data_IF_382179902520
#
_entry.id   IF_382179902520
#
_cell.length_a   1.000
_cell.length_b   1.000
_cell.length_c   1.000
_cell.angle_alpha   90.00
_cell.angle_beta   90.00
_cell.angle_gamma   90.00
#
_symmetry.space_group_name_H-M   'P 1'
#
loop_
_entity.id
_entity.type
_entity.pdbx_description
1 polymer ?
#
# COMPACT_ATOMS: atom_id res chain seq x y z
N UNK A 1 -16.39 3.53 21.51
CA UNK A 1 -15.46 3.26 20.21
C UNK A 1 -15.63 2.41 18.90
N UNK A 2 -17.08 2.32 18.79
CA UNK A 2 -17.52 1.83 17.28
C UNK A 2 -17.35 2.76 15.84
N UNK A 3 -17.54 4.49 16.47
CA UNK A 3 -17.23 5.48 15.75
C UNK A 3 -16.00 5.56 14.81
N UNK A 4 -14.69 5.56 16.18
CA UNK A 4 -13.60 5.26 15.52
C UNK A 4 -13.09 4.90 14.33
N UNK A 5 -13.84 3.70 14.81
CA UNK A 5 -13.07 2.65 13.83
C UNK A 5 -13.57 2.91 12.07
N UNK A 6 -14.79 3.49 11.89
CA UNK A 6 -15.14 3.81 10.85
C UNK A 6 -13.99 4.77 10.12
N UNK A 7 -13.80 5.21 10.77
CA UNK A 7 -12.47 6.08 9.85
C UNK A 7 -11.16 5.75 9.33
N UNK A 8 -11.02 4.39 10.32
CA UNK A 8 -9.35 4.07 9.85
C UNK A 8 -9.34 3.24 8.16
N UNK A 9 -10.21 2.83 7.44
CA UNK A 9 -10.00 2.86 6.05
C UNK A 9 -9.67 4.38 5.25
N UNK A 10 -10.65 5.48 5.44
CA UNK A 10 -10.24 6.39 5.02
C UNK A 10 -8.97 7.31 5.72
N UNK A 11 -8.45 7.48 6.85
CA UNK A 11 -7.06 8.11 7.07
C UNK A 11 -5.82 7.05 7.07
N UNK A 12 -6.16 5.73 6.47
CA UNK A 12 -5.05 4.71 6.23
C UNK A 12 -5.38 5.35 4.41
N UNK A 13 -6.13 5.43 3.54
CA UNK A 13 -5.61 5.64 1.94
C UNK A 13 -5.22 7.13 2.44
N UNK A 14 -5.29 8.27 3.07
CA UNK A 14 -4.58 9.24 3.43
C UNK A 14 -3.32 9.13 3.44
N UNK A 15 -3.23 8.55 4.30
CA UNK A 15 -1.66 8.23 4.96
C UNK A 15 -0.81 7.35 4.10
N UNK A 16 -1.21 6.66 3.36
CA UNK A 16 -0.68 5.61 2.25
C UNK A 16 -0.51 6.35 0.70
N UNK A 17 -1.56 7.25 0.51
CA UNK A 17 -1.26 8.13 -0.74
C UNK A 17 0.15 9.11 -0.36
N UNK A 18 0.21 9.37 0.92
CA UNK A 18 1.36 10.27 0.73
C UNK A 18 2.77 9.49 0.72
N UNK A 19 2.71 8.23 0.90
CA UNK A 19 4.12 7.27 0.38
C UNK A 19 4.46 7.67 -1.17
N UNK A 20 3.62 7.84 -2.35
CA UNK A 20 4.10 7.93 -3.37
C UNK A 20 4.28 9.75 -3.53
N UNK A 21 3.90 10.33 -3.00
CA UNK A 21 4.48 11.56 -3.32
C UNK A 21 5.99 12.02 -1.92
N UNK A 22 6.20 11.21 -1.38
CA UNK A 22 7.14 10.87 -1.15
C UNK A 22 8.21 10.38 -1.74
N UNK A 23 7.63 9.29 -2.55
CA UNK A 23 8.87 8.84 -3.24
C UNK A 23 9.06 9.85 -4.77
N UNK A 24 7.76 10.42 -5.22
CA UNK A 24 8.37 11.72 -6.13
C UNK A 24 9.55 12.41 -5.84
N UNK A 25 9.26 12.57 -4.70
CA UNK A 25 10.07 14.16 -4.16
C UNK A 25 11.41 13.40 -3.85
N UNK A 26 11.86 12.26 -3.41
CA UNK A 26 12.78 11.59 -2.95
C UNK A 26 13.67 10.75 -3.92
N UNK A 27 12.89 10.45 -5.15
CA UNK A 27 13.77 9.72 -6.46
C UNK A 27 14.76 10.67 -7.13
N UNK A 28 14.48 11.69 -7.08
CA UNK A 28 15.67 12.73 -7.63
C UNK A 28 17.13 12.45 -6.98
N UNK A 29 17.19 12.16 -5.53
CA UNK A 29 18.08 12.47 -4.56
C UNK A 29 18.34 11.56 -3.64
N UNK A 30 17.90 10.23 -4.37
CA UNK A 30 18.04 8.40 -3.05
C UNK A 30 17.68 7.95 -4.25
N UNK A 31 19.01 6.31 -3.56
CA UNK A 31 18.63 5.50 -4.49
C UNK A 31 17.34 4.58 -3.60
N UNK A 32 16.22 4.49 -4.63
CA UNK A 32 15.08 3.80 -4.19
C UNK A 32 15.53 2.67 -2.99
N UNK A 33 16.47 1.81 -3.19
CA UNK A 33 16.11 0.54 -2.34
C UNK A 33 16.94 0.91 -0.71
N UNK A 34 17.56 2.26 -1.02
CA UNK A 34 18.46 2.72 0.39
C UNK A 34 17.21 3.80 1.16
N UNK A 35 16.61 4.68 0.32
CA UNK A 35 15.37 5.24 1.10
C UNK A 35 14.66 4.57 1.53
N UNK A 36 14.08 3.27 0.78
CA UNK A 36 13.13 2.41 1.59
C UNK A 36 14.03 1.61 3.03
N UNK A 37 14.80 1.32 2.39
CA UNK A 37 15.72 0.92 3.62
C UNK A 37 15.79 1.67 5.18
N UNK A 38 15.62 2.72 4.60
CA UNK A 38 15.90 3.74 5.71
C UNK A 38 15.20 4.34 6.70
N UNK A 39 13.80 3.82 6.07
CA UNK A 39 12.33 4.26 5.86
C UNK A 39 11.37 3.15 6.64
N UNK A 40 11.75 2.04 6.49
CA UNK A 40 11.21 0.59 7.32
C UNK A 40 12.26 0.26 8.17
N UNK A 41 13.50 0.97 8.64
CA UNK A 41 14.01 0.55 9.84
C UNK A 41 13.47 1.75 10.20
N UNK A 42 13.12 2.79 10.53
CA UNK A 42 12.53 3.73 11.03
C UNK A 42 11.33 3.37 11.57
N UNK A 43 10.08 3.04 10.53
CA UNK A 43 9.10 2.26 10.70
C UNK A 43 9.03 1.09 11.72
N UNK A 44 10.21 0.34 11.87
CA UNK A 44 10.42 -0.59 12.97
C UNK A 44 10.81 -0.25 13.79
N UNK A 45 11.74 0.33 13.96
CA UNK A 45 12.04 1.41 15.55
C UNK A 45 10.41 1.84 16.10
N UNK A 46 9.56 2.79 15.79
CA UNK A 46 8.71 2.79 15.90
C UNK A 46 7.57 1.97 16.38
N UNK A 47 7.66 0.91 15.63
CA UNK A 47 6.93 -0.27 15.78
C UNK A 47 7.09 -0.88 16.96
N UNK A 48 8.19 -1.08 17.07
CA UNK A 48 9.22 -1.60 18.42
C UNK A 48 8.98 -0.86 19.97
N UNK A 49 8.78 0.56 19.59
CA UNK A 49 8.77 0.90 20.85
C UNK A 49 7.19 0.87 21.36
N UNK A 50 6.19 1.15 20.09
CA UNK A 50 4.58 1.36 20.71
C UNK A 50 4.19 -0.43 20.93
N UNK A 51 4.53 -1.13 20.57
CA UNK A 51 4.54 -2.57 21.15
C UNK A 51 5.12 -2.91 22.39
N UNK A 52 6.18 -2.22 22.91
CA UNK A 52 6.58 -2.85 24.43
C UNK A 52 5.68 -1.29 25.34
N UNK A 53 5.32 0.00 24.77
CA UNK A 53 4.92 0.94 25.69
C UNK A 53 3.33 -0.20 25.65
N UNK A 54 2.92 -0.58 24.77
CA UNK A 54 1.50 -1.12 24.81
C UNK A 54 1.31 -2.57 25.71
N UNK A 55 2.44 -3.04 25.57
CA UNK A 55 2.66 -4.20 26.83
C UNK A 55 2.21 -5.32 25.64
N UNK A 56 2.20 -5.35 24.14
CA UNK A 56 1.65 -6.35 23.38
C UNK A 56 2.42 -7.95 24.02
N UNK A 57 1.71 -8.87 23.53
CA UNK A 57 1.67 -10.00 23.84
C UNK A 57 2.96 -10.58 22.59
N UNK A 58 3.90 -11.14 23.08
CA UNK A 58 5.34 -11.72 21.89
C UNK A 58 4.79 -12.77 21.16
N UNK A 59 4.94 -12.34 19.56
CA UNK A 59 4.74 -13.40 18.37
C UNK A 59 5.25 -14.22 19.05
N UNK A 60 4.28 -15.63 18.38
CA UNK A 60 5.57 -17.45 18.87
C UNK A 60 6.12 -17.04 17.05
N UNK A 61 7.27 -18.00 16.95
CA UNK A 61 8.39 -18.27 16.30
C UNK A 61 7.17 -18.09 14.32
N UNK A 62 6.08 -19.07 14.41
CA UNK A 62 4.91 -19.03 13.48
C UNK A 62 4.75 -18.23 13.30
N UNK A 63 4.06 -17.08 13.97
CA UNK A 63 3.44 -15.76 13.50
C UNK A 63 4.61 -15.03 12.91
N UNK A 64 6.06 -14.89 13.45
CA UNK A 64 6.68 -14.30 13.06
C UNK A 64 7.80 -14.63 12.28
N UNK A 65 7.67 -15.41 11.32
CA UNK A 65 7.65 -16.18 10.18
C UNK A 65 6.68 -16.03 8.97
N UNK A 66 5.37 -15.80 9.14
CA UNK A 66 4.78 -15.49 8.41
C UNK A 66 4.80 -13.72 7.87
N UNK A 67 4.37 -13.39 9.12
CA UNK A 67 4.47 -11.59 9.29
C UNK A 67 5.78 -11.21 8.68
N UNK A 68 7.07 -12.24 8.70
CA UNK A 68 8.19 -11.70 8.24
C UNK A 68 7.97 -12.16 6.66
N UNK A 69 7.84 -13.31 5.96
CA UNK A 69 7.56 -13.53 4.49
C UNK A 69 6.30 -12.37 4.05
N UNK A 70 4.87 -11.87 4.51
CA UNK A 70 4.25 -11.48 4.15
C UNK A 70 4.88 -9.32 3.86
N UNK A 71 5.61 -9.34 4.94
CA UNK A 71 6.10 -8.16 4.98
C UNK A 71 7.01 -8.02 4.20
N UNK A 72 7.89 -8.97 3.91
CA UNK A 72 9.06 -9.22 2.49
C UNK A 72 7.89 -8.74 1.40
N UNK A 73 7.32 -9.55 0.68
CA UNK A 73 7.00 -9.57 -0.35
C UNK A 73 5.88 -8.07 -0.32
N UNK A 74 5.03 -7.61 0.59
CA UNK A 74 4.18 -6.28 0.26
C UNK A 74 5.51 -5.39 0.34
N UNK A 75 6.38 -5.19 1.30
CA UNK A 75 7.38 -3.96 1.55
C UNK A 75 8.55 -3.83 0.75
N UNK A 76 9.02 -5.09 0.49
CA UNK A 76 10.35 -5.66 0.00
C UNK A 76 10.25 -5.46 -1.22
N UNK A 77 9.42 -6.86 -1.81
CA UNK A 77 9.51 -6.79 -3.34
C UNK A 77 8.52 -5.94 -3.99
N UNK A 78 7.28 -5.74 -3.59
CA UNK A 78 6.17 -4.57 -4.16
C UNK A 78 6.71 -3.37 -4.00
N UNK A 79 6.80 -2.77 -3.17
CA UNK A 79 7.41 -1.82 -2.92
C UNK A 79 8.57 -1.28 -3.18
N UNK A 80 9.29 -2.11 -3.26
CA UNK A 80 11.16 -2.09 -4.03
C UNK A 80 11.08 -1.75 -5.55
N UNK A 81 9.59 -2.90 -6.24
CA UNK A 81 9.22 -2.67 -7.50
C UNK A 81 8.80 -0.98 -7.84
N UNK A 82 8.08 -1.00 -7.20
CA UNK A 82 7.28 0.57 -7.25
C UNK A 82 8.53 1.75 -7.44
N UNK A 83 9.03 1.67 -6.29
CA UNK A 83 9.92 2.46 -6.23
C UNK A 83 11.10 3.16 -7.46
N UNK A 84 12.21 1.60 -7.09
CA UNK A 84 12.66 1.11 -8.69
C UNK A 84 12.01 1.52 -9.86
N UNK A 85 10.88 1.10 -10.19
CA UNK A 85 10.49 1.55 -11.41
C UNK A 85 10.32 3.49 -11.90
N UNK A 86 9.82 4.01 -10.45
CA UNK A 86 9.93 5.56 -10.35
C UNK A 86 11.39 6.37 -10.67
N UNK A 87 12.43 5.45 -9.99
CA UNK A 87 13.36 6.19 -9.90
C UNK A 87 14.24 5.77 -11.49
N UNK A 88 13.67 4.68 -12.39
CA UNK A 88 13.72 4.72 -14.01
C UNK A 88 12.77 5.47 -14.58
N UNK A 89 11.94 6.52 -14.17
CA UNK A 89 11.86 7.43 -14.38
C UNK A 89 10.20 7.04 -14.80
N UNK A 90 9.77 6.15 -14.41
CA UNK A 90 8.22 5.69 -14.25
C UNK A 90 7.04 7.41 -13.64
N UNK A 91 6.29 7.99 -14.38
CA UNK A 91 5.70 8.71 -13.35
C UNK A 91 4.79 8.72 -11.78
N UNK A 92 5.04 8.65 -11.12
CA UNK A 92 4.85 8.06 -9.39
C UNK A 92 2.99 8.25 -9.52
N UNK A 93 2.37 8.99 -10.00
CA UNK A 93 0.98 9.14 -10.52
C UNK A 93 0.72 7.81 -11.79
N UNK A 94 1.39 7.73 -12.42
CA UNK A 94 1.49 6.01 -13.07
C UNK A 94 1.59 5.11 -12.25
N UNK A 95 2.48 5.26 -12.15
CA UNK A 95 2.39 4.11 -10.70
C UNK A 95 1.31 3.83 -9.91
N UNK A 96 1.26 4.74 -9.01
CA UNK A 96 -0.10 5.18 -8.00
C UNK A 96 -1.27 4.17 -8.87
N UNK A 97 -1.33 4.45 -9.98
CA UNK A 97 -2.56 4.13 -11.05
C UNK A 97 -2.84 2.63 -10.84
N UNK A 98 -1.48 2.06 -11.18
CA UNK A 98 -1.60 0.53 -11.35
C UNK A 98 -1.49 0.00 -10.02
N UNK A 99 -1.23 0.64 -8.83
CA UNK A 99 -1.38 0.09 -7.69
C UNK A 99 -2.97 0.08 -7.24
N UNK A 100 -3.40 1.72 -7.65
CA UNK A 100 -4.98 1.31 -7.58
C UNK A 100 -5.81 0.65 -7.75
N UNK A 101 -5.39 -0.28 -9.24
CA UNK A 101 -5.86 -1.26 -9.44
C UNK A 101 -6.02 -2.90 -8.48
N UNK A 102 -5.04 -2.49 -7.59
CA UNK A 102 -4.66 -3.84 -6.97
C UNK A 102 -6.05 -4.11 -6.08
N UNK A 103 -6.53 -3.37 -5.46
CA UNK A 103 -7.96 -3.76 -5.22
C UNK A 103 -9.10 -4.69 -5.84
N UNK A 104 -9.01 -4.61 -6.95
CA UNK A 104 -9.55 -4.88 -8.47
C UNK A 104 -9.59 -6.01 -8.14
N UNK A 105 -8.25 -6.71 -8.54
CA UNK A 105 -7.46 -7.27 -8.41
C UNK A 105 -7.79 -8.52 -7.67
N UNK A 106 -7.41 -8.26 -6.38
CA UNK A 106 -7.68 -8.77 -4.87
C UNK A 106 -9.39 -9.26 -4.95
N UNK A 107 -9.83 -8.40 -5.22
CA UNK A 107 -11.18 -8.72 -5.13
C UNK A 107 -11.88 -9.56 -5.99
N UNK A 108 -11.32 -10.00 -7.79
CA UNK A 108 -11.92 -11.25 -7.96
C UNK A 108 -10.63 -12.23 -7.65
N UNK A 109 -9.70 -11.89 -7.54
CA UNK A 109 -8.47 -13.24 -7.06
C UNK A 109 -9.21 -14.19 -5.59
N UNK A 110 -9.93 -13.16 -4.42
CA UNK A 110 -10.61 -13.58 -3.16
C UNK A 110 -11.92 -14.04 -3.74
N UNK A 111 -13.06 -13.84 -4.66
CA UNK A 111 -13.95 -14.66 -5.09
C UNK A 111 -13.42 -15.98 -5.63
N UNK A 112 -12.40 -15.81 -6.30
CA UNK A 112 -11.41 -16.77 -7.14
C UNK A 112 -11.56 -18.11 -6.22
N UNK A 113 -10.79 -17.83 -5.44
CA UNK A 113 -9.83 -18.64 -4.46
C UNK A 113 -10.32 -18.82 -3.50
N UNK A 114 -10.69 -17.75 -2.35
CA UNK A 114 -11.31 -17.72 -1.19
C UNK A 114 -12.49 -18.05 -1.08
N UNK A 115 -13.70 -17.84 -2.43
CA UNK A 115 -14.97 -18.47 -1.76
C UNK A 115 -15.63 -17.20 -2.07
N UNK A 116 -15.30 -16.25 -1.07
CA UNK A 116 -16.27 -14.67 -0.97
C UNK A 116 -17.08 -14.68 -2.04
N UNK A 117 -18.04 -13.73 -1.28
CA UNK A 117 -19.13 -14.07 -2.18
C UNK A 117 -18.84 -12.03 -2.14
N UNK A 118 -18.72 -11.67 -3.45
CA UNK A 118 -18.55 -10.45 -3.91
C UNK A 118 -19.94 -9.64 -4.07
N UNK A 119 -20.34 -9.07 -3.35
CA UNK A 119 -22.06 -8.08 -3.65
C UNK A 119 -21.56 -7.30 -4.28
N UNK A 120 -22.84 -7.44 -4.98
CA UNK A 120 -23.10 -5.72 -5.96
C UNK A 120 -22.45 -4.94 -5.87
N UNK A 121 -22.95 -4.27 -4.60
CA UNK A 121 -22.16 -2.69 -3.91
C UNK A 121 -20.83 -3.19 -4.08
N UNK A 122 -20.07 -4.00 -3.68
CA UNK A 122 -18.49 -4.20 -3.66
C UNK A 122 -17.99 -3.65 -5.09
N UNK A 123 -18.95 -4.58 -6.07
CA UNK A 123 -18.78 -3.98 -6.91
C UNK A 123 -18.58 -2.39 -7.64
N UNK A 124 -19.83 -2.17 -7.64
CA UNK A 124 -20.47 -0.47 -7.88
C UNK A 124 -19.35 0.25 -7.16
N UNK A 125 -18.88 0.44 -5.81
CA UNK A 125 -17.70 1.04 -5.04
C UNK A 125 -16.43 0.83 -6.17
N UNK A 126 -16.34 -0.37 -6.48
CA UNK A 126 -15.28 -0.15 -7.35
C UNK A 126 -14.88 0.12 -8.86
N UNK A 127 -16.24 0.34 -9.36
CA UNK A 127 -16.48 0.85 -10.75
C UNK A 127 -16.48 2.42 -10.42
N UNK A 128 -16.56 2.65 -9.61
CA UNK A 128 -16.70 4.73 -9.08
C UNK A 128 -15.27 4.83 -9.00
N UNK A 129 -14.35 3.87 -7.91
CA UNK A 129 -12.67 4.20 -7.71
C UNK A 129 -11.82 3.91 -9.03
N UNK A 130 -12.50 3.05 -10.08
CA UNK A 130 -11.80 2.69 -10.96
C UNK A 130 -12.06 4.07 -12.00
N UNK A 131 -13.29 4.26 -12.05
CA UNK A 131 -13.68 5.84 -13.13
C UNK A 131 -12.68 7.40 -12.21
N UNK A 132 -12.73 7.38 -10.94
CA UNK A 132 -12.37 8.28 -10.27
C UNK A 132 -10.71 8.45 -10.67
N UNK A 133 -10.35 7.52 -10.70
CA UNK A 133 -8.45 6.83 -10.83
C UNK A 133 -8.36 7.66 -12.68
N UNK A 134 -9.34 7.28 -13.40
CA UNK A 134 -9.52 7.37 -14.58
C UNK A 134 -9.58 8.91 -14.91
N UNK A 135 -9.96 9.52 -14.27
CA UNK A 135 -10.52 11.14 -14.48
C UNK A 135 -9.07 11.52 -13.65
N UNK A 136 -8.65 11.68 -12.90
CA UNK A 136 -7.51 12.10 -11.89
C UNK A 136 -6.28 11.94 -13.27
N UNK A 137 -6.39 10.85 -13.57
CA UNK A 137 -4.96 10.37 -14.59
C UNK A 137 -5.23 10.80 -16.44
N UNK A 138 -6.47 11.05 -16.67
CA UNK A 138 -6.45 11.30 -18.07
C UNK A 138 -6.11 12.53 -18.37
N UNK A 139 -5.62 13.60 -17.57
CA UNK A 139 -4.77 14.69 -18.12
C UNK A 139 -2.92 14.14 -18.17
N UNK A 140 -2.98 13.04 -17.85
CA UNK A 140 -1.45 12.94 -17.71
C UNK A 140 -1.01 10.96 -19.01
N UNK A 141 -2.26 10.78 -19.06
CA UNK A 141 -2.29 9.81 -20.28
C UNK A 141 -1.54 10.80 -21.62
N UNK A 142 -2.15 11.46 -21.82
CA UNK A 142 -2.02 12.06 -23.10
C UNK A 142 -1.24 12.90 -23.19
N UNK A 143 0.41 13.22 -22.22
CA UNK A 143 1.34 14.00 -22.53
C UNK A 143 2.64 13.35 -22.28
#
# INVERSE_FOLDING_TARGET
MHSIKRFIPASFVVLWATGFIGARYAMPWAEPFTFLAARFVLAAILLAVLTTVLGSRKASRAEACHAAVAGLLMHGVYLGAVFWAIHRGMPAGFSALIVGLQPLITAVLAGKFLGEAILPRHWIGLAVGLVGVVIVLWPKLGA
#
